data_IF_195170173218
#
_entry.id   IF_195170173218
#
_cell.length_a   1.000
_cell.length_b   1.000
_cell.length_c   1.000
_cell.angle_alpha   90.00
_cell.angle_beta   90.00
_cell.angle_gamma   90.00
#
_symmetry.space_group_name_H-M   'P 1'
#
loop_
_entity.id
_entity.type
_entity.pdbx_description
1 polymer ?
#
# COMPACT_ATOMS: atom_id res chain seq x y z
N UNK A 1 -14.85 -15.26 -4.50
CA UNK A 1 -14.08 -13.92 -3.12
C UNK A 1 -14.90 -13.04 -2.73
N UNK A 2 -14.82 -14.00 -1.62
CA UNK A 2 -16.13 -12.59 -0.83
C UNK A 2 -15.46 -11.18 -0.97
N UNK A 3 -17.08 -10.46 -1.42
CA UNK A 3 -16.46 -9.00 -1.11
C UNK A 3 -15.95 -8.39 0.04
N UNK A 4 -14.95 -8.12 -0.10
CA UNK A 4 -13.97 -7.66 1.75
C UNK A 4 -14.78 -6.41 1.94
N UNK A 5 -15.41 -6.48 2.87
CA UNK A 5 -16.37 -5.23 3.70
C UNK A 5 -14.96 -3.78 3.34
N UNK A 6 -15.47 -2.89 2.55
CA UNK A 6 -15.15 -1.99 2.19
C UNK A 6 -14.52 -0.86 3.22
N UNK A 7 -15.40 -1.48 4.74
CA UNK A 7 -15.62 -0.68 5.83
C UNK A 7 -15.16 -1.18 6.96
N UNK A 8 -14.43 -0.70 7.89
CA UNK A 8 -14.72 -1.60 9.36
C UNK A 8 -15.33 -0.64 10.37
N UNK A 9 -15.63 -1.07 11.20
CA UNK A 9 -16.25 -0.45 12.60
C UNK A 9 -15.22 -1.02 13.73
N UNK A 10 -14.41 0.36 14.38
CA UNK A 10 -13.56 -0.21 15.57
C UNK A 10 -14.25 -0.43 16.15
N UNK A 11 -14.16 -1.58 17.02
CA UNK A 11 -15.01 -2.25 18.43
C UNK A 11 -14.01 -2.16 19.34
N UNK A 12 -14.00 -1.70 21.02
CA UNK A 12 -13.29 -2.12 21.92
C UNK A 12 -12.16 -1.25 22.04
N UNK A 13 -11.77 0.07 21.43
CA UNK A 13 -10.83 0.63 21.43
C UNK A 13 -10.28 1.46 22.35
N UNK A 14 -9.36 1.56 23.01
CA UNK A 14 -9.11 2.48 24.41
C UNK A 14 -8.37 3.89 23.70
N UNK A 15 -7.56 3.57 22.36
CA UNK A 15 -6.86 4.66 21.69
C UNK A 15 -6.35 4.52 20.34
N UNK A 16 -6.14 5.08 19.76
CA UNK A 16 -6.39 5.04 18.32
C UNK A 16 -5.20 5.41 17.95
N UNK A 17 -3.68 4.90 17.39
CA UNK A 17 -2.82 5.75 16.29
C UNK A 17 -3.35 5.82 14.96
N UNK A 18 -3.07 6.87 14.62
CA UNK A 18 -3.89 7.19 13.35
C UNK A 18 -2.36 7.73 12.50
N UNK A 19 -1.95 7.05 11.53
CA UNK A 19 -0.59 7.68 10.88
C UNK A 19 -0.82 8.00 9.32
N UNK A 20 -0.22 9.39 9.22
CA UNK A 20 -0.45 9.97 7.81
C UNK A 20 -0.32 9.39 6.91
N UNK A 21 0.24 10.27 5.67
CA UNK A 21 0.87 10.11 4.80
C UNK A 21 2.14 9.80 4.72
N UNK A 22 2.80 8.99 4.03
CA UNK A 22 4.17 8.20 4.51
C UNK A 22 5.05 8.61 3.35
N UNK A 23 4.63 8.17 2.26
CA UNK A 23 4.84 8.28 0.92
C UNK A 23 6.13 7.78 0.59
N UNK A 24 6.46 6.53 1.41
CA UNK A 24 7.88 6.00 1.16
C UNK A 24 8.73 6.41 2.03
N UNK A 25 8.47 7.25 3.01
CA UNK A 25 9.07 7.77 3.79
C UNK A 25 9.82 6.76 4.69
N UNK A 26 10.59 6.16 4.96
CA UNK A 26 11.15 5.27 5.85
C UNK A 26 11.82 5.38 6.69
N UNK A 27 12.71 6.31 6.82
CA UNK A 27 13.47 6.98 8.31
C UNK A 27 11.96 7.50 8.86
N UNK A 28 10.90 8.13 8.27
CA UNK A 28 10.28 8.68 8.88
C UNK A 28 8.96 7.61 9.73
N UNK A 29 8.92 6.71 9.06
CA UNK A 29 7.53 5.83 9.60
C UNK A 29 8.51 4.80 10.93
N UNK A 30 10.19 4.74 10.19
CA UNK A 30 10.78 3.79 11.71
C UNK A 30 10.93 4.37 12.88
N UNK A 31 11.09 5.68 12.77
CA UNK A 31 10.75 6.97 14.12
C UNK A 31 9.23 6.76 14.28
N UNK A 32 8.55 6.53 13.61
CA UNK A 32 6.83 6.74 14.42
C UNK A 32 6.60 5.31 15.20
N UNK A 33 7.03 4.68 14.05
CA UNK A 33 6.80 2.88 14.69
C UNK A 33 7.65 2.56 16.46
N UNK A 34 9.01 3.06 16.45
CA UNK A 34 9.69 3.12 17.59
C UNK A 34 9.14 3.58 18.49
N UNK A 35 8.43 5.17 18.70
CA UNK A 35 7.67 6.04 19.55
C UNK A 35 6.50 4.99 19.85
N UNK A 36 5.74 4.67 19.26
CA UNK A 36 4.45 3.94 18.86
C UNK A 36 5.16 2.66 20.01
N UNK A 37 5.71 2.08 19.67
CA UNK A 37 6.22 0.61 20.38
C UNK A 37 6.63 1.03 21.76
N UNK A 38 7.27 2.22 22.73
CA UNK A 38 6.87 2.32 23.74
C UNK A 38 5.66 2.88 24.68
N UNK A 39 4.88 3.44 23.67
CA UNK A 39 3.37 3.95 24.14
C UNK A 39 2.24 2.95 24.40
N UNK A 40 2.34 1.93 23.39
CA UNK A 40 1.43 1.09 22.77
C UNK A 40 0.98 0.17 24.35
N UNK A 41 0.00 0.06 24.11
CA UNK A 41 -1.12 -0.71 25.02
C UNK A 41 -2.11 -1.69 24.21
N UNK A 42 -2.40 -2.43 25.22
CA UNK A 42 -3.15 -3.79 24.63
C UNK A 42 -4.20 -3.76 23.61
N UNK A 43 -5.11 -2.94 24.11
CA UNK A 43 -6.17 -2.49 23.72
C UNK A 43 -5.92 -1.12 22.61
N UNK A 44 -4.66 -0.90 22.21
CA UNK A 44 -4.84 0.39 20.91
C UNK A 44 -4.87 -0.53 20.10
N UNK A 45 -5.51 0.61 18.99
CA UNK A 45 -5.10 0.40 17.46
C UNK A 45 -4.16 1.04 16.39
N UNK A 46 -3.84 0.46 15.47
CA UNK A 46 -3.04 1.28 14.55
C UNK A 46 -3.72 1.54 13.49
N UNK A 47 -4.03 2.61 12.58
CA UNK A 47 -4.51 2.66 11.33
C UNK A 47 -3.54 3.53 10.76
N UNK A 48 -3.13 3.20 9.17
CA UNK A 48 -2.62 3.83 8.30
C UNK A 48 -3.53 4.49 7.46
N UNK A 49 -3.27 5.69 7.32
CA UNK A 49 -4.38 6.79 6.45
C UNK A 49 -4.98 6.55 5.65
N UNK A 50 -3.37 5.73 4.32
CA UNK A 50 -3.13 5.33 3.18
C UNK A 50 -1.83 6.22 2.98
N UNK A 51 -1.64 6.31 1.77
CA UNK A 51 -0.67 7.13 0.87
C UNK A 51 0.93 6.81 1.53
N UNK A 52 0.64 5.44 2.01
CA UNK A 52 1.91 4.53 2.36
C UNK A 52 3.37 4.76 0.94
N UNK A 53 2.60 4.30 -0.08
CA UNK A 53 3.28 4.51 -1.11
C UNK A 53 3.39 5.66 -2.20
N UNK A 54 4.37 5.74 -2.93
CA UNK A 54 4.24 6.53 -4.12
C UNK A 54 5.28 8.08 -3.40
N UNK A 55 5.32 8.84 -4.55
CA UNK A 55 6.45 9.92 -4.74
C UNK A 55 8.08 9.93 -3.67
N UNK A 56 8.02 9.29 -2.86
CA UNK A 56 9.45 8.50 -2.31
C UNK A 56 9.89 7.21 -3.00
N UNK A 57 11.56 7.30 -2.81
CA UNK A 57 11.88 6.26 -3.69
C UNK A 57 12.00 4.33 -2.93
N UNK A 58 11.34 4.76 -1.27
CA UNK A 58 11.64 3.66 -0.80
C UNK A 58 10.06 2.86 -0.30
N UNK A 59 9.18 2.84 -0.78
CA UNK A 59 7.79 2.04 -0.72
C UNK A 59 7.52 0.92 -0.76
N UNK A 60 8.96 -0.04 -1.21
CA UNK A 60 9.12 -1.25 -0.58
C UNK A 60 9.58 -1.62 0.70
N UNK A 61 10.36 -0.79 0.87
CA UNK A 61 11.05 -1.00 2.25
C UNK A 61 10.06 -0.77 3.29
N UNK A 62 9.02 0.22 3.06
CA UNK A 62 8.22 1.37 4.20
C UNK A 62 7.50 0.22 4.48
N UNK A 63 6.76 -0.73 3.17
CA UNK A 63 5.65 -1.68 3.50
C UNK A 63 6.58 -2.82 4.31
N UNK A 64 7.25 -3.22 3.97
CA UNK A 64 8.48 -4.14 4.91
C UNK A 64 8.53 -3.56 6.17
N UNK A 65 8.83 -2.47 6.65
CA UNK A 65 8.55 -1.68 8.37
C UNK A 65 7.25 -2.20 8.78
N UNK A 66 6.44 -1.63 8.25
CA UNK A 66 4.99 -1.71 8.10
C UNK A 66 4.66 -3.63 8.61
N UNK A 67 4.64 -4.20 7.84
CA UNK A 67 4.58 -5.53 7.73
C UNK A 67 5.35 -5.96 9.02
N UNK A 68 7.10 -5.57 9.59
CA UNK A 68 7.38 -6.31 10.28
C UNK A 68 7.35 -5.60 12.03
N UNK A 69 6.84 -4.80 11.69
CA UNK A 69 6.51 -4.27 13.11
C UNK A 69 4.94 -4.20 13.61
N UNK A 70 4.11 -4.66 12.50
CA UNK A 70 2.46 -5.05 12.48
C UNK A 70 3.04 -6.57 13.64
N UNK A 71 3.93 -7.47 12.94
CA UNK A 71 4.52 -8.77 13.32
C UNK A 71 4.51 -8.82 15.13
N UNK A 72 5.92 -7.54 15.30
CA UNK A 72 6.25 -7.77 16.16
C UNK A 72 5.24 -7.16 17.80
N UNK A 73 4.89 -6.00 17.24
CA UNK A 73 3.77 -5.77 18.13
C UNK A 73 2.62 -6.67 18.45
N UNK A 74 1.58 -7.77 17.49
CA UNK A 74 0.89 -8.79 17.53
C UNK A 74 1.49 -9.80 18.40
N UNK A 75 3.29 -10.34 18.65
CA UNK A 75 3.65 -10.98 19.12
C UNK A 75 3.69 -10.62 20.66
N UNK A 76 4.36 -9.19 20.56
CA UNK A 76 4.80 -8.90 22.08
C UNK A 76 3.08 -8.54 22.87
N UNK A 77 1.83 -8.01 22.79
CA UNK A 77 0.53 -7.97 23.13
C UNK A 77 0.06 -8.76 23.04
N UNK A 78 0.19 -10.38 22.22
CA UNK A 78 -0.79 -10.85 21.46
C UNK A 78 -2.22 -10.51 20.84
N UNK A 79 -2.26 -9.94 20.27
CA UNK A 79 -2.81 -8.70 19.48
C UNK A 79 -3.65 -9.82 18.34
N UNK A 80 -4.93 -9.50 18.06
CA UNK A 80 -5.20 -10.07 16.62
C UNK A 80 -5.26 -8.55 15.71
N UNK A 81 -5.36 -9.72 14.02
CA UNK A 81 -4.99 -8.66 12.95
C UNK A 81 -5.56 -7.26 13.07
N UNK A 82 -7.09 -7.50 13.67
CA UNK A 82 -7.82 -6.47 13.33
C UNK A 82 -7.69 -4.85 14.40
N UNK A 83 -6.60 -5.40 14.67
CA UNK A 83 -5.60 -4.26 15.53
C UNK A 83 -4.98 -3.44 14.87
N UNK A 84 -5.04 -3.73 13.35
CA UNK A 84 -4.10 -2.89 12.13
C UNK A 84 -4.91 -2.84 11.24
N UNK A 85 -4.94 -1.17 10.72
CA UNK A 85 -6.05 -1.21 9.96
C UNK A 85 -5.39 -0.49 8.66
N UNK A 86 -5.48 -1.03 7.60
CA UNK A 86 -4.79 -0.12 6.57
C UNK A 86 -5.85 0.28 5.18
N UNK A 87 -6.14 1.81 5.90
CA UNK A 87 -6.91 2.35 4.96
C UNK A 87 -5.80 2.48 2.84
N UNK A 88 -6.83 2.06 2.23
CA UNK A 88 -6.61 2.73 1.08
C UNK A 88 -6.40 4.24 0.58
N UNK A 89 -5.55 4.93 0.22
CA UNK A 89 -5.10 6.24 0.07
C UNK A 89 -5.15 6.62 -1.87
N UNK A 90 -5.08 7.57 -1.76
CA UNK A 90 -4.74 8.16 -3.60
C UNK A 90 -3.61 7.18 -4.24
N UNK A 91 -2.68 7.00 -3.49
CA UNK A 91 -1.10 6.53 -4.17
C UNK A 91 -1.31 5.03 -4.48
N UNK A 92 -2.02 3.99 -3.73
CA UNK A 92 -2.66 2.57 -3.92
C UNK A 92 -3.62 3.02 -5.07
N UNK A 93 -4.42 3.92 -5.07
CA UNK A 93 -5.42 3.52 -5.96
C UNK A 93 -5.15 3.79 -7.70
N UNK A 94 -4.27 4.95 -7.37
CA UNK A 94 -3.61 4.82 -9.04
C UNK A 94 -2.70 4.06 -9.19
N UNK A 95 -2.04 3.01 -8.20
CA UNK A 95 -1.26 1.58 -8.51
C UNK A 95 -2.25 1.05 -8.44
N UNK A 96 -3.21 0.56 -8.18
CA UNK A 96 -3.84 -0.93 -8.76
C UNK A 96 -4.66 0.45 -9.85
N UNK A 97 -4.86 1.11 -10.92
CA UNK A 97 -5.37 1.86 -11.62
C UNK A 97 -3.96 1.32 -12.77
N UNK A 98 -3.25 1.72 -12.57
CA UNK A 98 -1.82 1.52 -13.22
C UNK A 98 -1.76 -0.36 -13.73
N UNK A 99 -2.05 -1.44 -12.64
CA UNK A 99 -1.99 -2.61 -12.29
C UNK A 99 -3.16 -3.19 -13.48
N UNK A 100 -4.26 -2.14 -13.76
CA UNK A 100 -5.25 -2.51 -14.66
C UNK A 100 -4.87 -1.70 -15.55
N UNK A 101 -4.31 -1.27 -16.24
CA UNK A 101 -4.01 0.00 -17.41
C UNK A 101 -4.92 -0.49 -18.79
N UNK A 102 -4.36 -1.78 -19.03
CA UNK A 102 -5.20 -2.89 -20.15
C UNK A 102 -6.48 -2.48 -20.62
N UNK A 103 -7.49 -1.98 -19.42
CA UNK A 103 -8.90 -2.21 -19.83
C UNK A 103 -8.88 -0.39 -19.79
N UNK A 104 -8.12 0.51 -20.06
CA UNK A 104 -8.27 2.02 -19.97
C UNK A 104 -8.58 2.56 -21.89
N UNK A 105 -9.39 3.23 -21.96
CA UNK A 105 -9.58 3.44 -23.44
C UNK A 105 -8.30 4.51 -24.01
N UNK A 106 -7.92 5.15 -22.73
CA UNK A 106 -6.30 6.04 -22.91
C UNK A 106 -5.10 5.46 -22.05
N UNK A 107 -4.35 4.60 -22.38
CA UNK A 107 -3.43 4.20 -21.35
C UNK A 107 -2.71 4.49 -21.49
N UNK A 108 -2.14 5.44 -22.45
CA UNK A 108 -0.18 6.33 -22.21
C UNK A 108 -0.94 7.81 -21.33
N UNK A 109 -2.47 8.24 -21.66
CA UNK A 109 -2.36 9.62 -20.97
C UNK A 109 -3.17 9.50 -19.26
N UNK A 110 -3.59 8.24 -19.22
CA UNK A 110 -3.57 8.14 -17.56
C UNK A 110 -2.33 7.37 -17.31
N UNK A 111 -1.27 6.62 -17.86
CA UNK A 111 0.18 6.83 -17.42
C UNK A 111 0.91 7.42 -17.29
N UNK A 112 1.01 8.56 -18.09
CA UNK A 112 1.51 9.82 -17.58
C UNK A 112 1.07 10.38 -16.40
N UNK A 113 -0.22 10.54 -16.44
CA UNK A 113 -0.60 11.03 -14.95
C UNK A 113 -0.58 10.74 -13.83
N UNK A 114 -0.84 9.60 -13.93
CA UNK A 114 0.07 8.63 -12.55
C UNK A 114 1.12 8.79 -12.44
N UNK A 115 2.36 9.03 -13.34
CA UNK A 115 3.57 8.91 -12.67
C UNK A 115 3.94 10.59 -12.41
N UNK A 116 3.37 11.48 -13.08
CA UNK A 116 3.12 12.99 -12.69
C UNK A 116 3.07 12.53 -11.44
N UNK A 117 1.97 11.83 -10.64
CA UNK A 117 1.75 11.65 -8.99
C UNK A 117 2.52 10.87 -8.52
N UNK A 118 3.75 10.72 -8.58
CA UNK A 118 4.87 9.66 -8.16
C UNK A 118 4.68 8.42 -8.35
N UNK A 119 3.37 7.89 -8.57
CA UNK A 119 4.08 6.31 -8.60
C UNK A 119 4.78 5.15 -9.55
N UNK A 120 5.86 6.19 -10.30
CA UNK A 120 7.31 5.77 -10.79
C UNK A 120 7.77 5.43 -9.83
N UNK A 121 8.31 6.28 -8.60
CA UNK A 121 8.67 5.80 -7.60
C UNK A 121 8.50 4.27 -6.87
N UNK A 122 7.65 4.23 -6.74
CA UNK A 122 6.41 2.93 -6.11
C UNK A 122 7.22 1.62 -7.24
N UNK A 123 7.04 1.88 -8.40
CA UNK A 123 7.87 1.04 -9.46
C UNK A 123 9.15 0.64 -9.44
N UNK A 124 10.06 1.78 -9.13
CA UNK A 124 11.43 1.96 -9.12
C UNK A 124 11.99 1.14 -7.60
N UNK A 125 11.14 1.37 -6.43
CA UNK A 125 11.60 0.38 -5.45
C UNK A 125 11.50 -0.76 -5.34
N UNK A 126 10.40 -1.49 -6.54
CA UNK A 126 10.56 -2.97 -6.91
C UNK A 126 11.35 -3.33 -8.09
N UNK A 127 12.09 -2.15 -8.23
CA UNK A 127 13.30 -2.82 -9.46
C UNK A 127 12.48 -3.07 -10.51
N UNK A 128 11.39 -2.50 -10.72
CA UNK A 128 10.55 -2.78 -12.10
C UNK A 128 11.01 -1.57 -12.85
N UNK A 129 11.48 -2.20 -14.58
CA UNK A 129 11.31 -1.36 -15.46
C UNK A 129 10.16 -0.44 -15.77
N UNK A 130 9.97 0.56 -15.25
CA UNK A 130 8.51 1.52 -15.60
C UNK A 130 8.80 2.07 -16.88
N UNK A 131 9.87 2.27 -17.49
CA UNK A 131 10.20 3.20 -18.34
C UNK A 131 9.33 2.69 -20.01
N UNK A 132 9.73 1.44 -20.17
CA UNK A 132 9.32 0.73 -21.10
C UNK A 132 7.68 0.05 -21.23
N UNK A 133 6.80 0.59 -20.17
CA UNK A 133 5.58 0.57 -20.52
C UNK A 133 5.13 1.89 -21.44
N UNK A 134 5.66 2.87 -21.84
CA UNK A 134 5.21 4.29 -22.48
C UNK A 134 4.96 3.44 -23.96
N UNK A 135 6.38 2.69 -24.37
CA UNK A 135 6.39 2.31 -25.17
C UNK A 135 5.30 0.59 -25.67
N UNK A 136 5.15 0.38 -24.81
CA UNK A 136 4.16 -0.76 -24.79
C UNK A 136 2.59 -0.79 -25.27
N UNK A 137 2.73 0.57 -24.46
CA UNK A 137 0.83 1.49 -24.50
C UNK A 137 1.02 1.71 -25.92
N UNK A 138 2.21 1.60 -27.08
CA UNK A 138 1.50 1.54 -28.11
C UNK A 138 1.36 0.63 -28.82
N UNK A 139 1.83 -0.74 -28.15
CA UNK A 139 1.67 -2.05 -28.74
C UNK A 139 -0.12 -2.72 -28.43
N UNK A 140 -1.13 -2.24 -27.78
CA UNK A 140 -2.02 -2.53 -27.28
C UNK A 140 -2.33 -3.06 -25.92
N UNK A 141 -3.56 -3.73 -26.03
CA UNK A 141 -4.04 -4.07 -24.60
C UNK A 141 -3.31 -5.31 -24.40
N UNK A 142 -3.29 -6.68 -25.31
CA UNK A 142 -2.37 -7.79 -24.80
C UNK A 142 -0.68 -7.31 -24.35
N UNK A 143 -0.49 -6.43 -24.43
CA UNK A 143 0.82 -5.95 -24.63
C UNK A 143 1.58 -5.39 -23.24
N UNK A 144 0.37 -4.51 -22.82
CA UNK A 144 -0.16 -4.15 -21.37
C UNK A 144 -0.63 -4.93 -20.46
N UNK A 145 -1.11 -5.93 -20.65
CA UNK A 145 -1.72 -6.53 -20.06
C UNK A 145 -0.41 -8.15 -19.61
N UNK A 146 0.43 -8.56 -20.24
CA UNK A 146 1.86 -9.04 -20.02
C UNK A 146 2.48 -8.27 -19.20
N UNK A 147 2.53 -7.02 -19.46
CA UNK A 147 3.70 -5.76 -18.71
C UNK A 147 2.79 -5.88 -17.13
N UNK A 148 1.59 -5.73 -16.94
CA UNK A 148 0.84 -5.38 -15.76
C UNK A 148 1.01 -6.87 -15.10
N UNK A 149 0.92 -7.91 -15.75
CA UNK A 149 0.69 -9.20 -15.02
C UNK A 149 2.34 -9.25 -14.56
N UNK A 150 3.32 -9.32 -15.24
CA UNK A 150 4.68 -8.94 -14.70
C UNK A 150 5.41 -8.24 -13.12
N UNK A 151 4.31 -6.96 -13.59
CA UNK A 151 4.56 -6.41 -12.34
C UNK A 151 4.14 -6.80 -10.93
N UNK A 152 2.77 -7.40 -11.31
CA UNK A 152 2.11 -7.78 -9.86
C UNK A 152 2.78 -9.46 -9.43
N UNK A 153 3.36 -9.97 -10.52
CA UNK A 153 4.22 -11.16 -10.22
C UNK A 153 5.52 -10.43 -9.05
N UNK A 154 6.25 -9.34 -9.72
CA UNK A 154 7.33 -8.56 -9.07
C UNK A 154 7.00 -8.58 -7.56
N UNK A 155 6.08 -7.99 -7.38
CA UNK A 155 5.37 -7.74 -6.38
C UNK A 155 4.99 -8.45 -5.49
N UNK A 156 4.68 -9.44 -5.92
CA UNK A 156 3.94 -10.57 -5.19
C UNK A 156 5.46 -11.58 -4.57
N UNK A 157 6.28 -10.79 -5.16
CA UNK A 157 7.73 -11.97 -4.33
C UNK A 157 8.29 -11.30 -3.24
N UNK A 158 7.63 -10.06 -2.81
CA UNK A 158 8.37 -9.55 -1.73
C UNK A 158 7.23 -10.13 -0.44
N UNK A 159 7.87 -11.01 0.37
CA UNK A 159 6.76 -11.61 1.47
C UNK A 159 6.01 -10.47 1.98
N UNK A 160 4.42 -10.55 2.13
CA UNK A 160 3.56 -10.02 2.87
C UNK A 160 2.86 -9.03 2.22
N UNK A 161 3.38 -8.43 0.93
CA UNK A 161 2.96 -7.24 -0.17
C UNK A 161 1.52 -7.60 -0.64
N UNK A 162 1.39 -9.03 -1.31
CA UNK A 162 0.13 -9.35 -1.61
C UNK A 162 -1.09 -9.20 -0.80
N UNK A 163 -1.04 -10.03 0.52
CA UNK A 163 -1.78 -9.60 2.14
C UNK A 163 -1.93 -8.08 2.40
N UNK A 164 -0.89 -7.26 1.91
CA UNK A 164 -0.93 -5.47 2.50
C UNK A 164 -1.95 -5.45 1.44
N UNK A 165 -1.91 -5.22 0.30
CA UNK A 165 -2.56 -4.53 -0.96
C UNK A 165 -3.79 -5.81 -1.15
N UNK A 166 -3.69 -6.75 -0.51
CA UNK A 166 -5.44 -6.99 -0.63
C UNK A 166 -6.10 -6.61 0.60
N UNK A 167 -5.92 -6.22 1.46
CA UNK A 167 -6.38 -5.84 2.81
C UNK A 167 -6.48 -4.65 3.05
N UNK A 168 -6.41 -3.66 2.11
CA UNK A 168 -6.48 -2.26 2.20
C UNK A 168 -8.06 -2.00 2.17
N UNK A 169 -8.69 -0.90 2.89
CA UNK A 169 -10.03 -0.86 3.30
C UNK A 169 -10.51 0.67 2.44
N UNK A 170 -11.52 1.11 2.34
CA UNK A 170 -11.99 2.47 2.26
C UNK A 170 -11.72 3.57 2.99
N UNK A 171 -12.72 2.57 4.78
CA UNK A 171 -12.72 3.40 5.42
C UNK A 171 -12.82 2.61 6.93
N UNK A 172 -12.58 3.37 7.78
CA UNK A 172 -12.98 2.78 9.67
C UNK A 172 -13.76 3.97 9.97
N UNK A 173 -14.52 3.55 11.09
CA UNK A 173 -15.20 4.35 12.19
C UNK A 173 -15.49 3.76 13.50
N UNK A 174 -15.38 5.06 13.99
CA UNK A 174 -16.10 4.86 15.68
C UNK A 174 -17.84 4.95 15.50
N UNK A 175 -18.28 4.13 16.91
CA UNK A 175 -19.11 5.04 17.34
C UNK A 175 -19.59 6.59 17.33
#
# INVERSE_FOLDING_TARGET
MNSLEKFIKLKNCNRIWAIGSIHGNLIGIENIHKYISNEFKANDKIIYLGNVIGVGERSRETINEIIEFRSKLMAKFKLAPENFIFLRGAQEEMLSKLLELQISPNPKEVLLWIFEHGVDKTLFSYKINYKEILDICELGSVAISKWTSKTINQINTCKGHNEYYSNLIHAAFSD
#
